data_IF_703117789262
#
_entry.id   IF_703117789262
#
_cell.length_a   1.000
_cell.length_b   1.000
_cell.length_c   1.000
_cell.angle_alpha   90.00
_cell.angle_beta   90.00
_cell.angle_gamma   90.00
#
_symmetry.space_group_name_H-M   'P 1'
#
loop_
_entity.id
_entity.type
_entity.pdbx_description
1 polymer ?
#
# COMPACT_ATOMS: atom_id res chain seq x y z
N UNK A 1 18.21 3.78 4.38
CA UNK A 1 17.14 3.20 5.41
C UNK A 1 15.84 3.99 4.40
N UNK A 2 14.73 3.03 4.60
CA UNK A 2 13.07 3.32 4.25
C UNK A 2 12.72 5.01 4.30
N UNK A 3 12.60 5.06 5.80
CA UNK A 3 12.49 6.51 6.27
C UNK A 3 13.17 7.50 5.61
N UNK A 4 14.33 7.61 5.66
CA UNK A 4 14.72 8.52 5.25
C UNK A 4 14.79 9.04 3.92
N UNK A 5 14.95 7.77 2.50
CA UNK A 5 14.38 8.19 1.46
C UNK A 5 13.15 8.90 1.42
N UNK A 6 12.12 8.23 2.25
CA UNK A 6 10.88 8.89 1.52
C UNK A 6 10.68 10.81 2.12
N UNK A 7 11.41 10.83 3.34
CA UNK A 7 11.38 12.47 3.93
C UNK A 7 12.73 13.21 3.09
N UNK A 8 14.04 12.35 2.53
CA UNK A 8 14.56 13.40 1.71
C UNK A 8 13.99 13.75 0.41
N UNK A 9 12.64 13.02 0.06
CA UNK A 9 11.89 13.17 -1.36
C UNK A 9 10.63 14.38 -0.75
N UNK A 10 10.52 14.53 0.53
CA UNK A 10 9.74 15.99 0.69
C UNK A 10 8.21 15.65 1.82
N UNK A 11 8.68 14.21 1.55
CA UNK A 11 7.11 13.87 3.13
C UNK A 11 7.54 14.11 4.20
N UNK A 12 6.20 15.03 4.94
CA UNK A 12 6.79 15.50 6.04
C UNK A 12 5.56 15.53 6.97
N UNK A 13 4.63 15.03 6.14
CA UNK A 13 2.82 14.69 7.37
C UNK A 13 3.33 13.10 7.77
N UNK A 14 3.53 13.08 9.20
CA UNK A 14 3.79 12.05 10.24
C UNK A 14 2.88 11.14 10.39
N UNK A 15 1.11 11.32 10.31
CA UNK A 15 0.78 9.96 10.20
C UNK A 15 1.20 9.44 8.81
N UNK A 16 1.42 10.13 7.70
CA UNK A 16 1.94 9.25 6.78
C UNK A 16 3.12 8.70 6.70
N UNK A 17 4.25 8.76 7.32
CA UNK A 17 5.38 8.22 7.61
C UNK A 17 4.93 7.06 8.82
N UNK A 18 4.57 7.18 9.84
CA UNK A 18 3.86 5.98 10.78
C UNK A 18 3.39 5.34 10.24
N UNK A 19 2.31 5.16 9.14
CA UNK A 19 1.78 4.38 8.72
C UNK A 19 2.79 3.55 7.73
N UNK A 20 3.68 4.21 6.52
CA UNK A 20 4.46 3.52 5.96
C UNK A 20 5.75 2.55 6.55
N UNK A 21 5.79 2.88 8.42
CA UNK A 21 6.80 1.81 9.04
C UNK A 21 5.62 0.81 9.43
N UNK A 22 4.67 1.00 10.02
CA UNK A 22 4.13 0.12 10.17
C UNK A 22 3.61 -1.17 9.65
N UNK A 23 2.79 -0.54 8.07
CA UNK A 23 2.98 -1.32 7.18
C UNK A 23 3.86 -2.23 7.22
N UNK A 24 3.95 -3.52 7.18
CA UNK A 24 4.86 -4.72 6.86
C UNK A 24 4.97 -4.87 4.74
N UNK A 25 6.18 -3.95 4.75
CA UNK A 25 5.76 -3.94 2.81
C UNK A 25 6.24 -5.21 2.57
N UNK A 26 7.11 -6.09 3.38
CA UNK A 26 8.05 -7.81 3.16
C UNK A 26 6.50 -8.46 2.84
N UNK A 27 5.27 -8.43 3.49
CA UNK A 27 4.37 -8.84 2.96
C UNK A 27 3.81 -8.98 1.41
N UNK A 28 3.70 -7.86 1.38
CA UNK A 28 3.59 -7.63 0.04
C UNK A 28 4.12 -7.72 -1.39
N UNK A 29 5.35 -7.68 -1.12
CA UNK A 29 6.49 -8.50 -2.54
C UNK A 29 6.27 -9.93 -2.54
N UNK A 30 7.40 -10.83 -3.69
CA UNK A 30 7.26 -12.02 -3.51
C UNK A 30 8.62 -12.20 -2.33
N UNK A 31 8.64 -13.34 -2.06
CA UNK A 31 9.59 -13.86 -1.00
C UNK A 31 10.96 -13.65 -1.19
N UNK A 32 11.13 -14.09 -2.60
CA UNK A 32 12.67 -13.67 -3.35
C UNK A 32 13.46 -12.16 -3.44
N UNK A 33 12.35 -11.40 -2.91
CA UNK A 33 12.40 -10.17 -2.85
C UNK A 33 12.68 -8.93 -1.81
N UNK A 34 12.44 -10.00 -0.63
CA UNK A 34 11.92 -9.49 0.95
C UNK A 34 13.29 -8.62 1.14
N UNK A 35 14.40 -8.83 1.21
CA UNK A 35 15.83 -8.73 1.65
C UNK A 35 15.58 -6.82 0.64
N UNK A 36 15.06 -6.68 -0.12
CA UNK A 36 15.16 -5.42 -1.36
C UNK A 36 13.95 -4.72 -0.96
N UNK A 37 12.82 -5.48 -0.26
CA UNK A 37 11.41 -4.77 0.08
C UNK A 37 11.52 -3.01 0.45
N UNK A 38 11.96 -2.67 1.21
CA UNK A 38 11.73 -1.45 1.82
C UNK A 38 13.28 -0.54 1.14
N UNK A 39 13.59 -0.31 0.14
CA UNK A 39 14.23 0.09 -1.00
C UNK A 39 13.59 0.68 -1.67
N UNK A 40 13.73 2.56 -2.16
CA UNK A 40 13.16 3.17 -2.77
C UNK A 40 13.03 2.77 -4.50
N UNK A 41 12.09 1.87 -4.20
CA UNK A 41 12.13 1.00 -6.11
C UNK A 41 10.82 0.22 -6.26
N UNK A 42 10.06 0.02 -7.49
CA UNK A 42 9.34 -0.43 -7.91
C UNK A 42 9.84 -1.76 -7.66
N UNK A 43 9.12 -3.07 -7.48
CA UNK A 43 9.66 -4.09 -7.74
C UNK A 43 8.55 -4.84 -8.08
N UNK A 44 9.07 -6.06 -9.02
CA UNK A 44 8.23 -6.85 -9.53
C UNK A 44 7.19 -7.72 -8.56
N UNK A 45 5.73 -8.33 -8.73
CA UNK A 45 4.95 -9.05 -8.26
C UNK A 45 4.19 -10.06 -8.40
N UNK A 46 4.75 -9.74 -9.70
CA UNK A 46 4.13 -11.17 -10.68
C UNK A 46 2.96 -10.18 -11.78
N UNK A 47 2.20 -11.09 -13.10
CA UNK A 47 1.13 -10.81 -13.64
C UNK A 47 1.68 -9.49 -14.23
N UNK A 48 3.00 -9.24 -14.61
CA UNK A 48 3.19 -8.83 -15.24
C UNK A 48 3.67 -6.63 -14.53
N UNK A 49 2.92 -6.87 -13.09
CA UNK A 49 2.86 -5.58 -12.25
C UNK A 49 3.97 -5.42 -11.45
N UNK A 50 3.85 -4.21 -10.60
CA UNK A 50 5.07 -3.93 -9.55
C UNK A 50 4.09 -3.42 -8.59
N UNK A 51 4.89 -3.29 -7.08
CA UNK A 51 4.79 -2.54 -6.30
C UNK A 51 5.36 -1.59 -6.65
N UNK A 52 4.74 -0.43 -6.32
CA UNK A 52 5.31 1.20 -6.55
C UNK A 52 6.51 1.19 -5.35
N UNK A 53 7.04 2.15 -5.56
CA UNK A 53 8.07 2.32 -4.67
C UNK A 53 7.94 3.12 -3.40
N UNK A 54 8.29 3.00 -2.72
CA UNK A 54 7.90 3.35 -1.40
C UNK A 54 7.48 5.18 -1.13
N UNK A 55 7.77 5.79 -1.54
CA UNK A 55 8.01 7.20 -1.82
C UNK A 55 6.81 7.57 -2.67
N UNK A 56 6.73 7.12 -4.38
CA UNK A 56 5.32 7.35 -4.61
C UNK A 56 4.37 7.46 -3.83
N UNK A 57 3.90 5.62 -3.38
CA UNK A 57 3.16 5.58 -2.36
C UNK A 57 2.64 6.46 -1.19
N UNK A 58 3.89 7.17 -0.60
CA UNK A 58 3.90 8.29 -0.04
C UNK A 58 3.14 9.17 -0.23
N UNK A 59 3.54 9.76 -1.32
CA UNK A 59 3.36 11.35 -2.13
C UNK A 59 2.13 11.26 -2.69
N UNK A 60 1.31 10.11 -3.45
CA UNK A 60 0.48 10.16 -3.67
C UNK A 60 -0.59 9.72 -2.50
N UNK A 61 -0.48 9.02 -1.31
CA UNK A 61 -1.07 9.43 -0.15
C UNK A 61 -1.47 10.45 0.28
N UNK A 62 -0.44 11.77 0.65
CA UNK A 62 -0.09 12.73 0.87
C UNK A 62 -0.87 13.64 -0.29
N UNK A 63 -1.31 13.81 -1.35
CA UNK A 63 -1.13 14.60 -2.09
C UNK A 63 -3.08 14.68 -1.99
N UNK A 64 -3.63 13.66 -1.74
CA UNK A 64 -5.00 12.91 -1.35
C UNK A 64 -5.18 14.14 -0.39
N UNK A 65 -4.74 14.56 0.67
CA UNK A 65 -5.24 15.40 1.44
C UNK A 65 -6.00 14.63 2.54
N UNK A 66 -5.98 13.28 2.82
CA UNK A 66 -6.65 12.33 3.78
C UNK A 66 -7.21 12.96 5.21
N UNK A 67 -8.47 12.42 5.21
CA UNK A 67 -8.55 12.48 7.20
C UNK A 67 -9.05 11.33 7.29
N UNK A 68 -9.24 10.62 8.49
CA UNK A 68 -9.70 9.49 9.24
C UNK A 68 -11.38 9.87 8.89
N UNK A 69 -11.90 8.70 8.00
CA UNK A 69 -13.45 8.46 7.88
C UNK A 69 -13.74 9.17 6.75
N UNK A 70 -12.79 9.62 5.66
CA UNK A 70 -12.96 9.62 4.56
C UNK A 70 -12.90 8.17 3.62
N UNK A 71 -13.55 8.58 2.76
CA UNK A 71 -14.04 7.28 1.34
C UNK A 71 -13.10 7.09 0.51
N UNK A 72 -12.37 6.40 -0.16
CA UNK A 72 -10.94 6.23 -0.89
C UNK A 72 -11.79 4.74 -1.98
N UNK A 73 -11.71 5.36 -3.21
CA UNK A 73 -11.43 4.41 -4.45
C UNK A 73 -10.61 4.49 -5.13
N UNK A 74 -9.89 3.26 -4.92
CA UNK A 74 -8.52 2.84 -5.42
C UNK A 74 -8.68 1.86 -6.37
N UNK A 75 -8.43 2.37 -8.11
CA UNK A 75 -8.54 1.58 -9.37
C UNK A 75 -6.93 1.24 -9.23
N UNK A 76 -6.55 -0.71 -9.22
CA UNK A 76 -5.36 -0.62 -9.38
C UNK A 76 -5.00 -1.24 -8.05
N UNK A 77 -5.55 -2.70 -7.32
CA UNK A 77 -5.01 -2.77 -5.91
C UNK A 77 -3.44 -2.85 -6.28
N UNK A 78 -3.19 -4.24 -7.35
CA UNK A 78 -2.18 -4.71 -7.84
C UNK A 78 -1.62 -5.38 -6.21
N UNK A 79 -0.80 -5.41 -5.73
CA UNK A 79 -0.16 -6.11 -4.28
C UNK A 79 -1.10 -5.74 -3.10
N UNK A 80 -1.81 -4.63 -3.44
CA UNK A 80 -2.53 -4.14 -2.06
C UNK A 80 -1.83 -3.39 -1.01
N UNK A 81 -0.85 -2.92 -1.34
CA UNK A 81 0.10 -2.38 -0.77
C UNK A 81 -0.55 -0.74 -0.34
N UNK A 82 -0.38 -0.29 -0.88
CA UNK A 82 -1.47 1.08 -1.17
C UNK A 82 -3.16 1.40 -0.47
N UNK A 83 -3.30 -0.20 -0.63
CA UNK A 83 -4.63 -0.26 0.09
C UNK A 83 -4.12 -0.52 1.37
N UNK A 84 -3.21 -0.83 2.12
CA UNK A 84 -3.09 -1.14 3.62
C UNK A 84 -2.55 0.22 3.91
N UNK A 85 -2.10 0.72 3.35
CA UNK A 85 -1.44 2.07 3.77
C UNK A 85 -2.16 3.10 3.86
N UNK A 86 -3.87 3.33 3.11
CA UNK A 86 -4.58 4.05 2.92
C UNK A 86 -6.19 3.68 4.15
N UNK A 87 -6.22 2.07 4.26
CA UNK A 87 -6.71 1.44 5.13
C UNK A 87 -6.22 1.79 6.52
N UNK A 88 -5.20 1.82 7.26
CA UNK A 88 -4.26 1.92 8.18
C UNK A 88 -4.61 3.52 8.69
N UNK A 89 -4.68 4.48 7.70
CA UNK A 89 -5.01 6.05 7.99
C UNK A 89 -5.92 6.19 8.41
N UNK A 90 -6.80 5.01 8.26
CA UNK A 90 -8.68 5.20 9.30
C UNK A 90 -9.39 5.69 8.13
N UNK A 91 -8.94 5.44 6.64
CA UNK A 91 -10.22 5.86 5.53
C UNK A 91 -10.44 4.35 5.45
N UNK A 92 -11.80 4.51 4.86
CA UNK A 92 -12.94 3.58 4.52
C UNK A 92 -12.45 3.06 2.69
N UNK A 93 -11.78 2.32 2.79
CA UNK A 93 -11.50 1.95 1.36
C UNK A 93 -12.21 0.43 0.35
N UNK A 94 -12.73 0.83 -0.67
CA UNK A 94 -12.99 0.10 -1.86
C UNK A 94 -11.48 -0.02 -3.09
N UNK A 95 -11.39 -1.36 -3.05
CA UNK A 95 -10.24 -1.15 -4.21
C UNK A 95 -10.65 -2.50 -5.18
N UNK A 96 -10.54 -1.56 -6.17
CA UNK A 96 -10.85 -2.44 -7.53
C UNK A 96 -9.69 -2.69 -8.57
N UNK A 97 -9.84 -4.43 -8.93
CA UNK A 97 -8.56 -5.29 -9.74
C UNK A 97 -8.99 -6.36 -10.53
N UNK A 98 -8.78 -6.25 -11.85
CA UNK A 98 -8.93 -6.68 -13.24
C UNK A 98 -8.34 -7.89 -13.04
N UNK A 99 -7.11 -8.61 -12.05
CA UNK A 99 -6.71 -9.55 -12.60
C UNK A 99 -6.63 -10.39 -11.16
N UNK A 100 -7.70 -11.43 -11.50
CA UNK A 100 -7.66 -12.26 -10.47
C UNK A 100 -6.98 -12.79 -9.32
N UNK A 101 -5.71 -13.14 -9.91
CA UNK A 101 -4.89 -13.70 -8.96
C UNK A 101 -3.99 -12.56 -8.03
N UNK A 102 -3.85 -11.55 -8.85
CA UNK A 102 -3.26 -10.28 -7.80
C UNK A 102 -4.68 -9.92 -6.45
N UNK A 103 -5.96 -10.13 -7.29
CA UNK A 103 -7.36 -9.35 -6.27
C UNK A 103 -6.95 -10.49 -4.83
N UNK A 104 -7.50 -12.16 -5.46
CA UNK A 104 -7.09 -12.63 -4.41
C UNK A 104 -5.82 -12.74 -3.29
N UNK A 105 -5.16 -12.49 -3.99
CA UNK A 105 -3.69 -12.23 -3.04
C UNK A 105 -4.07 -11.51 -2.23
N UNK A 106 -3.95 -10.03 -2.62
CA UNK A 106 -4.07 -9.27 -1.94
C UNK A 106 -5.15 -9.02 -0.40
N UNK A 107 -6.23 -9.53 -0.92
CA UNK A 107 -7.42 -9.88 -0.15
C UNK A 107 -7.07 -11.20 0.90
N UNK A 108 -6.16 -12.07 0.72
CA UNK A 108 -5.51 -13.00 1.83
C UNK A 108 -4.79 -12.42 2.44
N UNK A 109 -3.76 -11.24 2.18
CA UNK A 109 -3.16 -10.41 2.88
C UNK A 109 -3.77 -9.03 3.95
N UNK A 110 -4.85 -8.36 3.22
CA UNK A 110 -5.37 -7.63 4.34
C UNK A 110 -6.09 -8.19 5.17
N UNK A 111 -6.69 -9.37 5.66
CA UNK A 111 -7.06 -10.13 6.66
C UNK A 111 -5.93 -9.77 7.63
N UNK A 112 -5.32 -10.15 7.75
CA UNK A 112 -3.92 -10.06 8.76
C UNK A 112 -3.50 -9.03 8.94
N UNK A 113 -3.83 -7.48 8.54
CA UNK A 113 -2.82 -6.07 9.09
C UNK A 113 -4.31 -5.05 9.41
N UNK A 114 -5.13 -5.54 9.16
CA UNK A 114 -5.90 -4.28 9.55
C UNK A 114 -7.06 -4.49 10.57
N UNK A 115 -6.74 -3.81 11.28
CA UNK A 115 -7.33 -3.96 12.94
C UNK A 115 -8.36 -3.17 13.08
N UNK A 116 -8.86 -1.90 12.61
CA UNK A 116 -9.75 -1.38 12.41
C UNK A 116 -10.85 -1.34 11.28
N UNK A 117 -10.34 -1.12 10.28
CA UNK A 117 -11.54 -1.55 8.82
C UNK A 117 -10.66 -2.24 7.55
N UNK A 118 -11.51 -3.08 7.38
CA UNK A 118 -11.05 -4.10 6.56
C UNK A 118 -10.86 -3.55 5.06
N UNK A 119 -9.96 -3.14 4.20
CA UNK A 119 -11.14 -2.57 2.98
C UNK A 119 -11.82 -3.90 2.08
N UNK A 120 -13.10 -3.49 0.59
CA UNK A 120 -13.19 -3.82 0.63
C UNK A 120 -12.38 -4.09 -1.22
N UNK A 121 -11.87 -5.31 -1.31
CA UNK A 121 -11.43 -5.27 -2.75
C UNK A 121 -12.22 -6.45 -3.54
N UNK A 122 -12.43 -5.63 -4.79
CA UNK A 122 -13.39 -6.47 -5.88
C UNK A 122 -12.50 -7.19 -7.00
N UNK A 123 -13.12 -7.73 -7.39
CA UNK A 123 -12.30 -8.55 -8.91
C UNK A 123 -13.50 -7.35 -9.79
N UNK A 124 -13.07 -7.30 -10.95
CA UNK A 124 -13.46 -6.48 -12.24
C UNK A 124 -13.19 -6.68 -13.45
#
# INVERSE_FOLDING_TARGET
MFDSDVIKQGIEDQSILEVMREVDRQKFVPKRYSEIAYEDRAIPIGEGQTISQPFIVAFMTDNLKLKPGHKVLEVGTGSGFQTAVLSKLGTSVVSIEINEVLAKKASSISVSYTHLTLPTILLV
#
